data_IF_507848348477
#
_entry.id   IF_507848348477
#
_cell.length_a   1.000
_cell.length_b   1.000
_cell.length_c   1.000
_cell.angle_alpha   90.00
_cell.angle_beta   90.00
_cell.angle_gamma   90.00
#
_symmetry.space_group_name_H-M   'P 1'
#
loop_
_entity.id
_entity.type
_entity.pdbx_description
1 polymer ?
#
# COMPACT_ATOMS: atom_id res chain seq x y z
N UNK A 1 43.94 -48.88 53.31
CA UNK A 1 44.38 -47.84 51.94
C UNK A 1 43.12 -48.13 50.61
N UNK A 2 42.13 -49.43 50.93
CA UNK A 2 41.51 -49.64 49.80
C UNK A 2 39.95 -48.64 50.27
N UNK A 3 39.97 -48.07 50.61
CA UNK A 3 38.28 -47.10 50.74
C UNK A 3 38.65 -46.07 50.10
N UNK A 4 39.63 -45.07 50.14
CA UNK A 4 39.45 -43.81 49.20
C UNK A 4 39.29 -43.76 48.22
N UNK A 5 40.54 -45.07 47.07
CA UNK A 5 40.65 -45.13 46.07
C UNK A 5 39.08 -45.89 45.07
N UNK A 6 37.87 -46.52 46.15
CA UNK A 6 37.04 -47.01 45.81
C UNK A 6 35.73 -45.89 45.65
N UNK A 7 35.89 -44.43 46.47
CA UNK A 7 35.18 -43.39 46.56
C UNK A 7 35.55 -42.62 45.84
N UNK A 8 36.93 -42.67 45.16
CA UNK A 8 37.24 -41.41 43.85
C UNK A 8 36.71 -42.16 42.73
N UNK A 9 36.56 -43.63 42.42
CA UNK A 9 35.99 -44.45 41.05
C UNK A 9 34.81 -44.16 41.03
N UNK A 10 33.61 -43.93 42.43
CA UNK A 10 32.68 -43.63 42.09
C UNK A 10 32.16 -42.10 41.75
N UNK A 11 33.34 -41.31 42.54
CA UNK A 11 32.78 -40.12 41.38
C UNK A 11 32.98 -40.25 40.43
N UNK A 12 34.17 -40.73 40.08
CA UNK A 12 34.30 -40.46 38.46
C UNK A 12 33.03 -41.11 37.81
N UNK A 13 32.78 -42.45 37.92
CA UNK A 13 31.78 -43.11 37.50
C UNK A 13 30.62 -42.11 37.58
N UNK A 14 30.18 -41.31 38.86
CA UNK A 14 29.45 -40.30 38.76
C UNK A 14 29.18 -39.33 37.64
N UNK A 15 30.87 -38.32 37.88
CA UNK A 15 30.84 -37.07 36.93
C UNK A 15 30.62 -37.98 35.31
N UNK A 16 30.77 -39.15 34.76
CA UNK A 16 30.94 -39.99 33.99
C UNK A 16 29.35 -39.69 33.42
N UNK A 17 28.74 -40.33 33.99
CA UNK A 17 26.91 -40.20 33.65
C UNK A 17 26.96 -38.94 33.36
N UNK A 18 26.70 -38.24 34.36
CA UNK A 18 26.22 -36.53 34.28
C UNK A 18 26.34 -35.57 33.06
N UNK A 19 28.11 -35.96 32.52
CA UNK A 19 29.00 -35.78 31.71
C UNK A 19 27.83 -35.80 29.96
N UNK A 20 27.56 -37.67 29.97
CA UNK A 20 27.14 -37.99 28.89
C UNK A 20 25.04 -37.51 29.01
N UNK A 21 24.77 -37.51 30.47
CA UNK A 21 23.31 -36.75 29.96
C UNK A 21 23.32 -35.68 29.76
N UNK A 22 24.25 -34.40 30.01
CA UNK A 22 24.18 -33.01 29.70
C UNK A 22 24.68 -33.29 28.12
N UNK A 23 25.38 -34.14 27.60
CA UNK A 23 25.65 -34.22 25.79
C UNK A 23 24.47 -34.22 25.65
N UNK A 24 23.36 -35.54 26.33
CA UNK A 24 22.57 -36.13 25.35
C UNK A 24 21.31 -34.86 25.50
N UNK A 25 21.01 -33.98 26.60
CA UNK A 25 20.59 -32.72 26.65
C UNK A 25 20.75 -31.17 25.18
N UNK A 26 22.71 -30.99 25.29
CA UNK A 26 23.18 -30.66 24.19
C UNK A 26 22.31 -31.15 23.05
N UNK A 27 22.32 -32.17 22.33
CA UNK A 27 22.02 -32.83 21.15
C UNK A 27 20.70 -32.66 21.00
N UNK A 28 19.58 -32.66 21.80
CA UNK A 28 17.92 -32.08 22.06
C UNK A 28 17.80 -30.70 22.11
N UNK A 29 18.62 -29.91 22.56
CA UNK A 29 19.06 -28.68 22.29
C UNK A 29 18.79 -28.28 20.54
N UNK A 30 20.23 -28.38 20.57
CA UNK A 30 20.80 -28.53 18.75
C UNK A 30 19.79 -28.77 18.25
N UNK A 31 18.70 -29.85 17.99
CA UNK A 31 17.75 -30.53 17.34
C UNK A 31 16.80 -29.38 17.34
N UNK A 32 15.87 -29.29 18.83
CA UNK A 32 14.97 -28.43 18.89
C UNK A 32 14.97 -26.78 18.21
N UNK A 33 16.25 -26.11 18.02
CA UNK A 33 17.26 -25.15 17.66
C UNK A 33 16.98 -25.14 16.15
N UNK A 34 17.41 -26.19 15.62
CA UNK A 34 17.55 -26.61 14.24
C UNK A 34 15.86 -26.56 13.58
N UNK A 35 14.73 -27.24 14.30
CA UNK A 35 13.73 -26.96 13.90
C UNK A 35 13.08 -25.94 14.24
N UNK A 36 12.77 -24.94 15.44
CA UNK A 36 12.41 -23.70 14.95
C UNK A 36 13.27 -22.51 14.05
N UNK A 37 14.37 -23.02 13.97
CA UNK A 37 15.10 -22.18 12.31
C UNK A 37 14.15 -22.75 11.33
N UNK A 38 13.81 -23.79 11.06
CA UNK A 38 13.02 -24.50 9.66
C UNK A 38 11.53 -24.33 10.08
N UNK A 39 10.50 -23.76 11.28
CA UNK A 39 9.30 -23.39 11.32
C UNK A 39 9.28 -21.96 11.10
N UNK A 40 10.71 -21.33 11.53
CA UNK A 40 10.95 -19.93 11.24
C UNK A 40 10.82 -19.41 9.47
N UNK A 41 11.32 -20.49 8.83
CA UNK A 41 11.51 -20.24 7.14
C UNK A 41 10.39 -20.69 7.05
N UNK A 42 9.78 -21.47 7.01
CA UNK A 42 8.17 -22.16 6.61
C UNK A 42 7.15 -20.67 6.69
N UNK A 43 7.33 -20.16 8.19
CA UNK A 43 6.28 -19.19 8.13
C UNK A 43 6.81 -18.36 7.25
N UNK A 44 7.82 -17.54 7.30
CA UNK A 44 8.12 -16.58 6.24
C UNK A 44 7.76 -16.56 5.13
N UNK A 45 7.68 -18.07 4.35
CA UNK A 45 7.89 -18.27 3.36
C UNK A 45 5.41 -18.37 2.78
N UNK A 46 5.08 -18.99 3.97
CA UNK A 46 3.81 -19.39 3.97
C UNK A 46 2.97 -17.49 4.20
N UNK A 47 3.89 -16.64 4.75
CA UNK A 47 3.14 -15.32 5.14
C UNK A 47 3.35 -14.71 3.40
N UNK A 48 4.72 -15.24 2.88
CA UNK A 48 4.77 -14.50 2.07
C UNK A 48 3.99 -14.85 0.96
N UNK A 49 3.90 -16.15 0.52
CA UNK A 49 2.52 -16.69 -0.41
C UNK A 49 1.46 -16.24 -0.22
N UNK A 50 0.90 -16.15 0.86
CA UNK A 50 -0.32 -15.35 1.97
C UNK A 50 -0.66 -13.77 1.18
N UNK A 51 0.99 -13.02 1.30
CA UNK A 51 0.53 -11.40 0.84
C UNK A 51 0.65 -11.79 -0.57
N UNK A 52 1.20 -12.60 -1.32
CA UNK A 52 1.35 -12.39 -3.14
C UNK A 52 -0.03 -12.74 -3.76
N UNK A 53 -1.14 -14.14 -2.76
CA UNK A 53 -2.34 -13.93 -2.90
C UNK A 53 -3.08 -13.09 -2.67
N UNK A 54 -3.16 -11.99 -1.71
CA UNK A 54 -3.84 -11.39 -1.52
C UNK A 54 -3.55 -10.14 -2.43
N UNK A 55 -2.53 -9.86 -2.64
CA UNK A 55 -1.96 -9.01 -3.85
C UNK A 55 -2.88 -8.91 -5.22
N UNK A 56 -2.03 -10.21 -5.43
CA UNK A 56 -3.62 -10.73 -6.82
C UNK A 56 -4.98 -10.68 -6.91
N UNK A 57 -5.02 -11.04 -5.71
CA UNK A 57 -6.78 -10.55 -5.38
C UNK A 57 -7.10 -9.25 -5.46
N UNK A 58 -6.51 -8.78 -5.13
CA UNK A 58 -6.48 -6.90 -4.66
C UNK A 58 -6.56 -6.43 -6.73
N UNK A 59 -5.10 -6.73 -7.29
CA UNK A 59 -5.20 -6.15 -8.84
C UNK A 59 -6.10 -6.75 -9.15
N UNK A 60 -6.89 -7.99 -9.11
CA UNK A 60 -8.24 -8.37 -10.25
C UNK A 60 -9.60 -7.73 -9.92
N UNK A 61 -9.62 -7.37 -8.98
CA UNK A 61 -10.75 -6.34 -8.71
C UNK A 61 -10.41 -5.09 -8.82
N UNK A 62 -8.60 -4.40 -9.13
CA UNK A 62 -8.67 -3.28 -9.47
C UNK A 62 -8.91 -3.15 -11.30
N UNK A 63 -8.24 -4.62 -11.94
CA UNK A 63 -9.14 -4.79 -13.26
C UNK A 63 -10.36 -4.92 -13.67
N UNK A 64 -10.73 -5.42 -13.02
CA UNK A 64 -12.74 -5.65 -13.10
C UNK A 64 -13.13 -4.10 -13.15
N UNK A 65 -12.64 -3.74 -12.30
CA UNK A 65 -13.08 -1.77 -12.14
C UNK A 65 -12.22 -1.45 -13.29
N UNK A 66 -11.55 -1.32 -13.60
CA UNK A 66 -10.69 -0.75 -15.36
C UNK A 66 -11.77 -1.20 -16.00
N UNK A 67 -11.98 -2.68 -16.59
CA UNK A 67 -12.84 -2.79 -17.52
C UNK A 67 -14.28 -2.60 -17.75
N UNK A 68 -14.79 -2.08 -16.77
CA UNK A 68 -16.00 -1.18 -16.56
C UNK A 68 -15.60 0.15 -16.85
N UNK A 69 -14.81 1.19 -17.09
CA UNK A 69 -14.43 2.20 -17.73
C UNK A 69 -13.10 1.86 -18.68
N UNK A 70 -13.94 1.75 -20.02
CA UNK A 70 -12.85 1.90 -21.49
C UNK A 70 -12.25 2.76 -21.22
N UNK A 71 -12.04 4.11 -20.36
CA UNK A 71 -10.81 4.82 -20.42
C UNK A 71 -9.94 5.01 -19.05
N UNK A 72 -9.92 4.07 -18.85
CA UNK A 72 -9.25 3.71 -17.57
C UNK A 72 -8.00 2.95 -17.78
N UNK A 73 -7.41 2.44 -19.09
CA UNK A 73 -6.40 1.60 -19.36
C UNK A 73 -4.95 1.89 -18.86
N UNK A 74 -4.36 1.07 -17.56
CA UNK A 74 -3.14 1.33 -17.06
C UNK A 74 -3.61 2.29 -16.22
N UNK A 75 -4.16 3.26 -15.82
CA UNK A 75 -4.34 4.39 -14.95
C UNK A 75 -4.29 4.24 -13.82
N UNK A 76 -4.68 3.20 -13.29
CA UNK A 76 -4.07 2.96 -11.72
C UNK A 76 -2.97 2.73 -10.97
N UNK A 77 -2.58 1.83 -12.13
CA UNK A 77 -0.75 0.95 -12.53
C UNK A 77 -0.09 2.45 -12.00
N UNK A 78 -0.16 3.36 -13.22
CA UNK A 78 0.31 4.80 -13.62
C UNK A 78 0.22 5.65 -11.95
N UNK A 79 -0.64 5.63 -11.76
CA UNK A 79 -0.55 6.39 -10.67
C UNK A 79 -0.21 6.29 -9.35
N UNK A 80 -0.25 4.64 -9.20
CA UNK A 80 0.64 3.81 -8.37
C UNK A 80 1.84 3.83 -8.10
N UNK A 81 2.27 3.79 -9.77
CA UNK A 81 3.82 3.73 -10.03
C UNK A 81 4.61 5.40 -9.72
N UNK A 82 4.11 6.46 -10.19
CA UNK A 82 4.26 7.92 -9.49
C UNK A 82 4.16 7.95 -8.03
N UNK A 83 3.00 7.43 -8.20
CA UNK A 83 3.07 8.01 -6.05
C UNK A 83 3.87 6.95 -5.38
N UNK A 84 4.34 6.07 -6.23
CA UNK A 84 5.69 5.32 -5.45
C UNK A 84 7.20 6.41 -5.75
N UNK A 85 7.24 6.77 -6.98
CA UNK A 85 8.43 7.28 -7.06
C UNK A 85 8.37 8.56 -6.82
N UNK A 86 7.64 9.50 -6.11
CA UNK A 86 7.15 10.50 -5.35
C UNK A 86 7.41 10.02 -3.87
N UNK A 87 7.00 9.09 -3.14
CA UNK A 87 6.88 8.94 -1.48
C UNK A 87 8.41 8.39 -1.35
N UNK A 88 9.11 7.84 -2.44
CA UNK A 88 10.59 6.96 -2.36
C UNK A 88 11.72 8.62 -2.17
N UNK A 89 11.16 9.42 -3.30
CA UNK A 89 11.72 10.94 -3.21
C UNK A 89 12.13 11.45 -2.19
N UNK A 90 10.48 11.55 -1.51
CA UNK A 90 10.50 11.80 -0.67
C UNK A 90 11.57 11.22 1.03
N UNK A 91 11.29 10.00 1.15
CA UNK A 91 12.34 9.19 2.04
C UNK A 91 11.77 8.52 2.67
N UNK A 92 10.41 8.16 1.85
CA UNK A 92 9.80 7.21 2.80
C UNK A 92 9.91 5.99 3.09
N UNK A 93 9.39 5.35 4.26
CA UNK A 93 10.28 3.77 4.33
C UNK A 93 9.48 2.84 3.33
N UNK A 94 9.95 1.98 3.07
CA UNK A 94 9.62 1.14 2.11
C UNK A 94 8.00 0.19 2.51
N UNK A 95 7.93 0.48 3.59
CA UNK A 95 6.64 -0.50 4.10
C UNK A 95 5.83 0.38 3.74
N UNK A 96 5.75 2.20 3.98
CA UNK A 96 4.77 2.72 3.66
C UNK A 96 4.95 3.17 1.88
N UNK A 97 5.86 2.90 1.42
CA UNK A 97 5.73 2.96 -0.14
C UNK A 97 4.85 1.62 -0.23
N UNK A 98 4.85 0.63 0.13
CA UNK A 98 4.14 -0.90 -0.38
C UNK A 98 2.79 -0.25 -0.38
N UNK A 99 2.48 0.09 0.68
CA UNK A 99 0.86 0.95 1.26
C UNK A 99 0.45 1.57 0.22
N UNK A 100 1.55 2.69 -0.29
CA UNK A 100 1.09 3.59 -0.79
C UNK A 100 0.77 2.88 -2.23
N UNK A 101 1.47 2.46 -2.94
CA UNK A 101 1.06 1.13 -4.22
C UNK A 101 0.20 0.50 -4.27
N UNK A 102 -0.69 -0.18 -2.85
CA UNK A 102 -1.57 -0.94 -3.38
C UNK A 102 -2.56 0.33 -3.02
N UNK A 103 -2.55 1.13 -2.20
CA UNK A 103 -3.86 2.07 -2.45
C UNK A 103 -3.97 2.81 -3.66
N UNK A 104 -2.76 3.08 -4.59
CA UNK A 104 -3.08 3.53 -5.68
C UNK A 104 -3.29 2.43 -6.64
N UNK A 105 -3.27 1.80 -6.94
CA UNK A 105 -3.97 0.54 -7.64
C UNK A 105 -5.53 0.42 -7.18
N UNK A 106 -6.36 0.74 -6.31
CA UNK A 106 -7.31 0.56 -5.99
C UNK A 106 -8.35 1.95 -5.65
N UNK A 107 -7.24 3.05 -5.60
CA UNK A 107 -8.34 4.32 -5.54
C UNK A 107 -9.27 4.43 -6.01
N UNK A 108 -9.34 4.09 -7.25
CA UNK A 108 -10.77 4.34 -7.99
C UNK A 108 -12.18 3.33 -8.10
N UNK A 109 -11.50 1.73 -7.61
CA UNK A 109 -12.34 0.92 -7.63
C UNK A 109 -13.68 0.87 -6.97
N UNK A 110 -14.21 1.84 -5.99
CA UNK A 110 -15.63 2.68 -5.69
C UNK A 110 -16.07 3.13 -7.13
N UNK A 111 -15.43 3.42 -8.00
CA UNK A 111 -16.38 3.86 -9.43
C UNK A 111 -17.09 2.89 -10.20
N UNK A 112 -17.03 1.33 -9.47
CA UNK A 112 -17.66 0.32 -9.39
C UNK A 112 -19.62 0.56 -9.10
N UNK A 113 -19.88 1.91 -8.43
CA UNK A 113 -21.62 2.15 -8.32
C UNK A 113 -21.32 2.86 -8.77
N UNK A 114 -20.81 3.80 -9.96
CA UNK A 114 -21.11 4.77 -10.58
C UNK A 114 -22.00 4.31 -12.14
N UNK A 115 -22.92 4.90 -12.66
CA UNK A 115 -23.43 3.98 -13.64
C UNK A 115 -22.80 4.44 -15.04
N UNK A 116 -22.41 3.22 -15.85
CA UNK A 116 -21.77 3.22 -17.21
C UNK A 116 -22.54 4.68 -17.84
N UNK A 117 -23.27 4.62 -18.19
CA UNK A 117 -23.80 6.07 -18.84
C UNK A 117 -23.29 7.10 -18.80
N UNK A 118 -22.79 7.67 -17.20
CA UNK A 118 -22.05 8.73 -16.47
C UNK A 118 -20.70 8.48 -16.98
N UNK A 119 -20.48 7.28 -16.86
CA UNK A 119 -18.56 6.79 -16.68
C UNK A 119 -18.09 7.45 -18.28
N UNK A 120 -19.27 6.79 -19.41
CA UNK A 120 -18.82 6.72 -20.79
C UNK A 120 -19.28 8.05 -21.25
N UNK A 121 -19.89 9.03 -21.05
CA UNK A 121 -20.31 10.19 -21.35
C UNK A 121 -19.26 11.13 -21.99
N UNK A 122 -19.71 11.52 -23.32
CA UNK A 122 -18.34 12.51 -24.13
C UNK A 122 -18.83 13.84 -23.90
N UNK A 123 -19.81 14.20 -23.02
CA UNK A 123 -20.45 15.77 -22.86
C UNK A 123 -19.89 15.93 -21.47
N UNK A 124 -19.81 17.20 -21.15
CA UNK A 124 -19.76 17.52 -18.96
C UNK A 124 -20.47 16.89 -18.46
N UNK A 125 -20.52 16.50 -17.50
CA UNK A 125 -21.18 16.03 -16.79
C UNK A 125 -22.08 17.17 -16.11
N UNK A 126 -23.63 16.92 -15.56
CA UNK A 126 -24.35 17.82 -14.94
C UNK A 126 -23.51 17.72 -13.40
N UNK A 127 -24.22 18.54 -12.62
CA UNK A 127 -23.85 18.98 -11.28
C UNK A 127 -24.31 17.56 -10.53
N UNK A 128 -25.38 17.15 -10.54
CA UNK A 128 -25.79 15.63 -10.44
C UNK A 128 -24.95 14.47 -10.69
N UNK A 129 -25.06 14.51 -11.90
CA UNK A 129 -24.07 13.39 -12.40
C UNK A 129 -22.92 13.52 -12.01
N UNK A 130 -21.88 14.56 -11.82
CA UNK A 130 -20.58 14.40 -10.93
C UNK A 130 -21.00 14.13 -9.27
N UNK A 131 -22.31 14.89 -8.98
CA UNK A 131 -22.25 14.41 -7.16
C UNK A 131 -21.91 13.16 -6.88
N UNK A 132 -22.55 12.12 -8.24
CA UNK A 132 -22.83 10.64 -8.32
C UNK A 132 -21.26 10.05 -8.26
N UNK A 133 -20.62 10.42 -9.00
CA UNK A 133 -18.82 10.34 -9.54
C UNK A 133 -17.93 10.66 -8.09
N UNK A 134 -18.65 11.54 -7.68
CA UNK A 134 -17.60 12.19 -6.06
C UNK A 134 -18.04 11.35 -5.18
N UNK A 135 -18.78 10.20 -4.72
CA UNK A 135 -19.07 9.13 -3.89
C UNK A 135 -18.34 7.83 -3.93
N UNK A 136 -17.40 7.96 -5.66
CA UNK A 136 -16.56 6.77 -5.57
C UNK A 136 -15.54 6.70 -4.30
N UNK A 137 -14.84 7.25 -3.66
CA UNK A 137 -14.48 7.54 -2.44
C UNK A 137 -14.69 6.84 -1.69
N UNK A 138 -16.03 7.06 -0.92
CA UNK A 138 -16.97 6.69 -0.09
C UNK A 138 -17.18 5.28 -0.01
N UNK A 139 -17.49 4.82 -1.82
CA UNK A 139 -17.53 3.76 -2.18
C UNK A 139 -16.51 2.49 -1.66
N UNK A 140 -15.37 2.98 -1.94
CA UNK A 140 -14.02 2.61 -2.04
C UNK A 140 -13.42 2.17 -0.62
N UNK A 141 -13.54 3.17 0.37
CA UNK A 141 -13.39 3.44 1.81
C UNK A 141 -14.31 1.75 2.38
N UNK A 142 -15.76 1.54 2.02
CA UNK A 142 -16.55 1.10 2.64
C UNK A 142 -15.79 -0.84 1.81
N UNK A 143 -15.65 -0.64 0.58
CA UNK A 143 -15.12 -1.59 0.35
C UNK A 143 -13.58 -2.48 0.61
N UNK A 144 -12.98 -1.59 1.77
CA UNK A 144 -11.73 -2.05 2.07
C UNK A 144 -11.71 -1.75 3.49
N UNK A 145 -12.19 -0.99 3.72
CA UNK A 145 -12.35 -0.79 5.85
C UNK A 145 -12.59 -2.05 6.72
N UNK A 146 -13.82 -3.40 5.81
CA UNK A 146 -13.70 -4.37 6.14
C UNK A 146 -11.95 -5.24 6.56
N UNK A 147 -11.49 -5.04 5.72
CA UNK A 147 -10.19 -5.69 5.66
C UNK A 147 -8.71 -5.45 6.67
N UNK A 148 -8.04 -5.82 7.29
CA UNK A 148 -6.77 -6.11 7.88
C UNK A 148 -5.75 -5.69 6.97
N UNK A 149 -5.62 -4.49 6.62
CA UNK A 149 -4.52 -4.10 6.07
C UNK A 149 -3.35 -3.29 7.41
N UNK A 150 -1.86 -3.89 6.90
CA UNK A 150 -0.78 -3.06 7.94
C UNK A 150 -1.02 -1.98 7.21
N UNK A 151 -1.60 -1.21 6.69
CA UNK A 151 -1.76 0.06 6.16
C UNK A 151 -2.74 1.03 5.60
N UNK A 152 -3.35 2.12 6.40
CA UNK A 152 -4.18 2.98 6.22
C UNK A 152 -5.02 3.11 4.79
N UNK A 153 -4.86 1.81 3.98
CA UNK A 153 -4.91 2.11 3.06
C UNK A 153 -6.70 2.38 2.18
N UNK A 154 -7.67 1.79 2.73
CA UNK A 154 -8.96 2.50 3.12
C UNK A 154 -9.27 3.92 3.32
N UNK A 155 -8.51 4.48 4.02
CA UNK A 155 -8.86 6.13 4.57
C UNK A 155 -7.49 6.74 3.29
N UNK A 156 -6.55 6.47 2.95
CA UNK A 156 -5.84 7.23 1.75
C UNK A 156 -7.08 6.84 0.50
N UNK A 157 -7.73 5.61 0.34
CA UNK A 157 -9.08 5.67 -0.91
C UNK A 157 -10.23 6.84 -0.41
N UNK A 158 -10.22 6.96 0.78
CA UNK A 158 -11.26 7.62 1.20
C UNK A 158 -10.88 9.42 1.04
N UNK A 159 -9.88 9.44 0.80
CA UNK A 159 -9.17 11.16 0.98
C UNK A 159 -8.35 11.68 -0.66
N UNK A 160 -8.10 10.87 -1.15
CA UNK A 160 -7.46 11.17 -2.49
C UNK A 160 -7.83 12.00 -3.11
N UNK A 161 -9.15 12.72 -3.26
CA UNK A 161 -10.21 14.09 -3.11
C UNK A 161 -9.87 14.75 -2.44
N UNK A 162 -9.32 14.86 -1.56
CA UNK A 162 -9.24 16.13 -0.60
C UNK A 162 -8.12 16.56 -1.07
N UNK A 163 -8.03 18.27 -0.73
CA UNK A 163 -7.34 19.17 -0.89
C UNK A 163 -7.00 20.12 -0.02
N UNK A 164 -6.00 20.57 0.31
CA UNK A 164 -5.20 21.09 1.46
C UNK A 164 -6.08 22.33 1.85
N UNK A 165 -6.80 23.01 1.15
CA UNK A 165 -7.19 24.28 1.70
C UNK A 165 -8.67 23.49 1.73
N UNK A 166 -9.29 22.10 1.85
CA UNK A 166 -10.47 22.44 2.18
C UNK A 166 -11.54 21.60 1.30
N UNK A 167 -11.07 22.15 -0.14
CA UNK A 167 -12.16 22.51 -0.85
C UNK A 167 -12.42 20.78 -1.94
N UNK A 168 -11.35 20.15 -1.79
CA UNK A 168 -11.98 18.85 -1.55
C UNK A 168 -13.12 17.94 -1.11
N UNK A 169 -13.06 16.78 -1.66
CA UNK A 169 -14.11 16.02 -0.74
C UNK A 169 -13.79 14.27 -0.62
N UNK A 170 -14.66 13.47 -0.10
CA UNK A 170 -16.00 13.48 0.43
C UNK A 170 -16.15 14.00 1.61
N UNK A 171 -15.08 14.62 2.47
CA UNK A 171 -15.03 15.41 3.86
C UNK A 171 -14.56 16.39 3.85
N UNK A 172 -14.04 17.20 2.77
CA UNK A 172 -13.34 18.45 3.31
C UNK A 172 -12.29 18.97 4.38
N UNK A 173 -11.55 17.72 4.02
CA UNK A 173 -10.24 17.31 4.97
C UNK A 173 -9.23 18.90 4.27
N UNK A 174 -8.51 19.29 5.51
CA UNK A 174 -7.86 20.64 5.15
C UNK A 174 -6.50 19.96 5.89
N UNK A 175 -5.61 20.40 5.09
CA UNK A 175 -3.95 20.47 5.39
C UNK A 175 -3.57 19.18 6.30
N UNK A 176 -3.15 19.32 7.32
CA UNK A 176 -2.91 17.66 8.18
C UNK A 176 -4.07 17.00 8.78
N UNK A 177 -5.14 16.86 8.50
CA UNK A 177 -6.27 16.00 8.07
C UNK A 177 -6.23 15.11 7.58
N UNK A 178 -5.59 15.50 6.34
CA UNK A 178 -4.99 14.70 5.16
C UNK A 178 -4.05 13.86 4.98
N UNK A 179 -3.96 12.34 5.32
CA UNK A 179 -2.57 11.78 5.16
C UNK A 179 -1.80 12.07 3.85
N UNK A 180 -0.54 11.86 4.46
CA UNK A 180 0.77 12.44 3.55
C UNK A 180 0.22 11.30 2.47
N UNK A 181 0.15 9.58 2.62
CA UNK A 181 -0.16 9.15 1.74
C UNK A 181 -1.16 9.53 0.45
N UNK A 182 -2.37 10.09 1.38
CA UNK A 182 -3.35 10.53 0.37
C UNK A 182 -2.80 11.85 -0.62
N UNK A 183 -2.30 12.46 0.06
CA UNK A 183 -1.59 13.91 -0.61
C UNK A 183 -0.40 13.35 -1.36
N UNK A 184 -0.14 12.13 -1.30
CA UNK A 184 0.69 11.81 -2.75
C UNK A 184 0.09 11.15 -3.77
N UNK A 185 -1.22 10.33 -3.68
CA UNK A 185 -2.03 9.96 -4.66
C UNK A 185 -2.72 10.99 -5.10
N UNK A 186 -2.96 11.82 -4.09
CA UNK A 186 -3.97 13.32 -5.40
C UNK A 186 -3.16 13.62 -5.94
N UNK A 187 -1.87 13.87 -5.83
CA UNK A 187 -1.28 14.67 -7.40
C UNK A 187 -0.60 13.99 -8.24
N UNK A 188 -0.60 12.33 -7.84
CA UNK A 188 -0.35 11.19 -8.82
C UNK A 188 -1.58 11.16 -9.35
N UNK A 189 -2.20 11.03 -9.25
CA UNK A 189 -3.88 10.85 -9.93
C UNK A 189 -4.19 12.47 -10.69
N UNK A 190 -4.05 13.65 -9.87
CA UNK A 190 -3.95 14.54 -10.91
C UNK A 190 -2.47 14.85 -11.87
N UNK A 191 -2.06 13.92 -11.69
CA UNK A 191 -0.43 14.34 -13.25
C UNK A 191 -1.40 13.55 -14.18
N UNK A 192 -1.39 12.12 -14.12
CA UNK A 192 -1.58 11.12 -14.90
C UNK A 192 -3.34 11.69 -15.59
N UNK A 193 -4.01 12.22 -14.55
CA UNK A 193 -5.68 12.35 -15.28
C UNK A 193 -5.63 13.35 -16.17
N UNK A 194 -4.50 14.18 -16.03
CA UNK A 194 -4.14 15.05 -17.36
C UNK A 194 -3.50 14.61 -18.45
N UNK A 195 -2.11 13.79 -17.94
CA UNK A 195 -1.51 13.47 -19.60
C UNK A 195 -2.14 12.29 -20.33
N UNK A 196 -3.64 11.65 -19.73
CA UNK A 196 -3.69 10.49 -20.30
C UNK A 196 -5.23 11.10 -21.30
N UNK A 197 -5.52 10.24 -22.06
CA UNK A 197 -6.46 10.59 -22.82
C UNK A 197 -7.77 10.19 -21.75
N UNK A 198 -9.20 10.78 -22.04
CA UNK A 198 -10.48 11.08 -21.50
C UNK A 198 -11.42 11.21 -22.83
N UNK A 199 -12.17 10.24 -22.57
CA UNK A 199 -13.99 10.51 -23.68
C UNK A 199 -14.06 11.55 -23.53
N UNK A 200 -14.25 12.71 -22.76
CA UNK A 200 -14.66 13.85 -23.14
C UNK A 200 -13.64 15.08 -23.59
N UNK A 201 -12.50 14.54 -23.38
CA UNK A 201 -10.86 15.41 -23.77
C UNK A 201 -9.42 14.38 -24.32
N UNK A 202 -9.25 15.46 -24.82
CA UNK A 202 -7.79 14.61 -25.18
C UNK A 202 -6.58 14.61 -23.77
N UNK A 203 -5.73 13.73 -23.94
CA UNK A 203 -4.29 14.15 -23.42
C UNK A 203 -4.12 15.40 -23.32
N UNK A 204 -4.05 16.48 -22.45
CA UNK A 204 -3.36 17.88 -21.97
C UNK A 204 -1.55 17.30 -22.40
N UNK A 205 -0.96 17.04 -22.23
CA UNK A 205 0.06 16.11 -22.02
C UNK A 205 0.78 16.77 -20.80
N UNK A 206 1.96 16.35 -20.27
CA UNK A 206 2.98 16.09 -18.79
C UNK A 206 3.13 17.53 -18.82
N UNK A 207 3.59 18.59 -19.54
CA UNK A 207 3.77 20.07 -19.31
C UNK A 207 2.57 20.92 -18.50
N UNK A 208 1.45 20.34 -19.22
CA UNK A 208 0.28 21.03 -18.75
C UNK A 208 -0.22 20.86 -17.49
N UNK A 209 -0.15 19.20 -16.99
CA UNK A 209 0.05 18.51 -15.78
C UNK A 209 0.92 19.11 -14.55
N UNK A 210 1.83 19.36 -15.32
CA UNK A 210 3.17 20.01 -14.12
C UNK A 210 2.57 21.31 -14.20
N UNK A 211 2.02 22.19 -14.44
CA UNK A 211 1.84 23.60 -15.00
C UNK A 211 0.60 23.57 -13.55
N UNK A 212 0.16 22.87 -13.78
CA UNK A 212 -1.45 22.72 -13.01
C UNK A 212 -0.98 22.67 -11.29
N UNK A 213 0.19 21.34 -11.37
CA UNK A 213 0.37 21.13 -9.97
C UNK A 213 1.75 22.40 -9.56
N UNK A 214 2.29 22.50 -10.19
CA UNK A 214 2.92 24.32 -9.56
C UNK A 214 1.88 25.19 -9.22
N UNK A 215 1.11 25.45 -10.32
CA UNK A 215 0.38 26.53 -10.24
C UNK A 215 -1.00 26.45 -8.78
N UNK A 216 -1.05 25.67 -8.34
CA UNK A 216 -1.46 25.03 -7.08
C UNK A 216 -1.00 24.92 -5.91
N UNK A 217 -0.06 24.78 -6.44
CA UNK A 217 0.86 24.25 -5.18
C UNK A 217 0.81 25.40 -3.62
N UNK A 218 1.05 24.61 -2.67
CA UNK A 218 0.53 25.29 -1.55
C UNK A 218 -1.09 25.60 -1.39
N UNK A 219 -1.93 25.39 -2.33
CA UNK A 219 -2.99 25.79 -2.54
C UNK A 219 -4.20 24.58 -2.66
N UNK A 220 -3.79 23.70 -3.40
CA UNK A 220 -4.34 22.64 -3.52
C UNK A 220 -3.75 21.13 -3.18
N UNK A 221 -2.39 21.27 -3.32
CA UNK A 221 -1.80 20.02 -3.10
C UNK A 221 -0.74 20.64 -1.86
N UNK A 222 0.26 19.51 -1.26
CA UNK A 222 1.04 20.03 -0.40
C UNK A 222 2.49 20.12 -0.98
N UNK A 223 2.82 20.88 -0.80
CA UNK A 223 3.70 21.82 -1.37
C UNK A 223 5.19 20.96 -1.26
N UNK A 224 5.18 20.26 -0.53
CA UNK A 224 6.60 18.89 -0.62
C UNK A 224 6.03 18.27 -1.42
N UNK A 225 5.54 17.56 -1.26
CA UNK A 225 4.42 16.20 -2.15
C UNK A 225 4.73 16.73 -3.80
N UNK A 226 4.08 18.59 -3.56
CA UNK A 226 4.08 18.78 -5.44
C UNK A 226 5.48 19.42 -5.68
N UNK A 227 5.92 20.02 -5.34
CA UNK A 227 7.34 19.88 -5.63
C UNK A 227 8.63 18.73 -5.48
N UNK A 228 7.72 17.57 -4.99
CA UNK A 228 8.89 16.28 -4.91
C UNK A 228 7.97 15.67 -6.71
N UNK A 229 6.78 16.08 -6.81
CA UNK A 229 6.67 15.42 -7.98
C UNK A 229 7.13 16.53 -9.49
N UNK A 230 7.72 17.41 -9.03
CA UNK A 230 7.92 18.17 -10.34
C UNK A 230 9.60 18.20 -9.92
N UNK A 231 10.34 17.88 -9.60
CA UNK A 231 11.85 17.15 -9.51
C UNK A 231 11.90 15.98 -10.07
N UNK A 232 11.18 14.86 -10.60
CA UNK A 232 10.89 13.80 -11.26
C UNK A 232 10.49 13.94 -12.39
N UNK A 233 10.57 15.05 -13.29
CA UNK A 233 10.15 15.62 -14.50
C UNK A 233 11.54 16.31 -14.75
#
# INVERSE_FOLDING_TARGET
MTCTQQDENKTKECLINELKELRGRVVELEASEAQCKQVEEKLKQNSEELRRAMEGTIYAMALVSEIRDPYMTHHQRKVADLACAIAREMGLPGKKVEGIRLAGVIHDVGRVYVPTDILSKRTRLTKAEFSIVKNHPKVGFNLFSMGQFPWPIAQMVLQHHERIDGSGYPQGLSGGEILLEARILAVADVVEAMSSRRPYRPALGINKALKEISRNKGILYDSKVADTCLKLF
#
